data_IF_776799148048
#
_entry.id   IF_776799148048
#
_cell.length_a   1.000
_cell.length_b   1.000
_cell.length_c   1.000
_cell.angle_alpha   90.00
_cell.angle_beta   90.00
_cell.angle_gamma   90.00
#
_symmetry.space_group_name_H-M   'P 1'
#
loop_
_entity.id
_entity.type
_entity.pdbx_description
1 polymer ?
#
# COMPACT_ATOMS: atom_id res chain seq x y z
N UNK A 1 -5.90 3.26 -12.62
CA UNK A 1 -6.20 3.28 -11.34
C UNK A 1 -6.46 2.28 -10.29
N UNK A 2 -5.96 2.18 -9.52
CA UNK A 2 -5.68 1.23 -8.52
C UNK A 2 -6.81 1.02 -7.88
N UNK A 3 -7.33 0.12 -7.77
CA UNK A 3 -8.93 -0.13 -6.83
C UNK A 3 -8.92 -1.62 -5.79
N UNK A 4 -9.72 -1.64 -5.03
CA UNK A 4 -8.77 -2.92 -3.95
C UNK A 4 -8.97 -4.20 -4.67
N UNK A 5 -10.44 -4.45 -5.46
CA UNK A 5 -10.25 -5.37 -6.28
C UNK A 5 -8.58 -5.77 -7.32
N UNK A 6 -8.65 -4.27 -8.06
CA UNK A 6 -7.77 -4.43 -8.76
C UNK A 6 -6.24 -4.67 -8.78
N UNK A 7 -5.83 -4.11 -7.67
CA UNK A 7 -5.05 -4.84 -6.74
C UNK A 7 -4.86 -5.97 -6.16
N UNK A 8 -5.79 -6.54 -5.97
CA UNK A 8 -6.21 -7.75 -5.39
C UNK A 8 -5.44 -8.77 -6.24
N UNK A 9 -6.13 -8.82 -7.66
CA UNK A 9 -6.03 -9.54 -8.59
C UNK A 9 -4.94 -9.96 -9.44
N UNK A 10 -4.40 -8.22 -9.70
CA UNK A 10 -2.96 -8.29 -9.89
C UNK A 10 -2.04 -8.68 -9.43
N UNK A 11 -1.80 -9.07 -7.54
CA UNK A 11 -0.79 -9.80 -6.62
C UNK A 11 -1.18 -11.01 -6.73
N UNK A 12 -2.04 -11.28 -7.35
CA UNK A 12 -2.66 -12.74 -7.35
C UNK A 12 -2.14 -13.50 -9.04
N UNK A 13 -1.81 -12.36 -9.77
CA UNK A 13 -1.02 -12.67 -11.13
C UNK A 13 0.56 -12.83 -10.96
N UNK A 14 1.04 -11.76 -9.94
CA UNK A 14 2.50 -12.09 -9.79
C UNK A 14 3.26 -13.03 -9.47
N UNK A 15 1.77 -13.14 -8.24
CA UNK A 15 2.43 -14.12 -6.90
C UNK A 15 1.23 -15.46 -6.37
N UNK A 16 1.19 -16.49 -7.08
CA UNK A 16 0.00 -16.53 -6.75
C UNK A 16 -0.38 -17.22 -5.21
N UNK A 17 -1.19 -17.12 -4.50
CA UNK A 17 -1.36 -17.82 -2.66
C UNK A 17 -3.05 -17.95 -2.61
N UNK A 18 -2.90 -18.76 -1.36
CA UNK A 18 -4.21 -18.94 -0.81
C UNK A 18 -4.41 -18.27 0.36
N UNK A 19 -4.41 -16.47 0.24
CA UNK A 19 -5.07 -16.33 1.15
C UNK A 19 -6.03 -15.76 0.62
N UNK A 20 -7.18 -15.17 1.51
CA UNK A 20 -8.38 -15.39 1.09
C UNK A 20 -8.06 -13.59 0.92
N UNK A 21 -9.29 -13.35 -0.53
CA UNK A 21 -9.28 -11.50 -0.44
C UNK A 21 -9.93 -10.57 0.61
N UNK A 22 -10.77 -11.27 1.33
CA UNK A 22 -10.83 -10.26 2.75
C UNK A 22 -9.72 -10.39 3.59
N UNK A 23 -8.76 -11.12 3.66
CA UNK A 23 -7.75 -10.31 4.41
C UNK A 23 -6.80 -9.57 3.41
N UNK A 24 -6.86 -9.74 2.43
CA UNK A 24 -6.13 -9.14 1.57
C UNK A 24 -6.44 -7.90 1.57
N UNK A 25 -7.80 -7.61 1.64
CA UNK A 25 -8.65 -6.32 1.49
C UNK A 25 -8.02 -5.30 2.95
N UNK A 26 -8.45 -6.46 3.97
CA UNK A 26 -7.95 -5.90 5.27
C UNK A 26 -6.38 -5.13 5.22
N UNK A 27 -5.68 -5.77 4.56
CA UNK A 27 -4.69 -5.21 4.24
C UNK A 27 -3.82 -3.74 3.95
N UNK A 28 -4.72 -3.93 2.87
CA UNK A 28 -4.99 -2.86 1.82
C UNK A 28 -5.51 -1.53 2.36
N UNK A 29 -6.52 -1.93 3.45
CA UNK A 29 -7.08 -0.67 4.76
C UNK A 29 -5.89 -0.58 5.57
N UNK A 30 -5.41 -1.29 5.97
CA UNK A 30 -4.35 -0.99 7.24
C UNK A 30 -3.41 0.03 6.42
N UNK A 31 -2.89 -0.64 5.60
CA UNK A 31 -1.96 0.00 5.13
C UNK A 31 -2.24 1.78 5.07
N UNK A 32 -3.67 1.71 3.88
CA UNK A 32 -3.78 3.12 3.10
C UNK A 32 -4.38 4.03 4.87
N UNK A 33 -5.14 3.09 5.80
CA UNK A 33 -5.31 3.96 7.16
C UNK A 33 -3.86 4.95 7.33
N UNK A 34 -2.96 4.25 7.54
CA UNK A 34 -1.52 4.39 7.97
C UNK A 34 -1.01 5.71 6.96
N UNK A 35 -1.14 5.14 6.07
CA UNK A 35 -1.13 6.62 4.81
C UNK A 35 -0.98 7.58 4.87
N UNK A 36 -2.61 7.63 5.37
CA UNK A 36 -3.59 8.86 5.58
C UNK A 36 -3.24 9.85 6.71
N UNK A 37 -2.78 8.77 7.85
CA UNK A 37 -2.85 9.09 8.97
C UNK A 37 -1.33 9.72 9.08
N UNK A 38 -0.12 9.11 8.90
CA UNK A 38 1.11 9.30 9.11
C UNK A 38 1.90 10.23 8.07
N UNK A 39 1.61 9.89 6.66
CA UNK A 39 2.34 10.94 5.45
C UNK A 39 1.38 12.24 4.92
N UNK A 40 -0.08 11.95 5.13
CA UNK A 40 -1.02 12.82 4.26
C UNK A 40 -1.80 13.71 6.07
N UNK A 41 -1.22 13.39 6.71
CA UNK A 41 -1.61 13.78 8.05
C UNK A 41 -3.87 13.63 7.62
N UNK A 42 -4.00 12.66 7.47
CA UNK A 42 -5.66 13.25 7.77
C UNK A 42 -6.12 11.67 8.34
N UNK A 43 -7.24 12.02 9.00
CA UNK A 43 -7.89 11.33 9.99
C UNK A 43 -9.35 10.71 10.01
N UNK A 44 -9.67 11.33 8.24
CA UNK A 44 -11.02 10.73 7.91
C UNK A 44 -10.94 9.61 7.55
N UNK A 45 -10.47 8.61 7.53
CA UNK A 45 -10.36 7.12 6.19
C UNK A 45 -11.16 6.24 6.82
N UNK A 46 -11.89 5.65 6.01
CA UNK A 46 -13.04 4.93 6.38
C UNK A 46 -12.21 3.48 5.87
N UNK A 47 -12.09 2.49 6.94
CA UNK A 47 -11.80 1.09 6.34
C UNK A 47 -12.69 0.62 5.43
N UNK A 48 -11.81 0.32 4.38
CA UNK A 48 -12.45 -0.75 3.33
C UNK A 48 -13.29 -2.08 3.67
N UNK A 49 -14.81 -2.36 3.46
CA UNK A 49 -15.01 -4.20 3.65
C UNK A 49 -14.94 -4.45 2.42
N UNK A 50 -14.83 -5.64 2.88
CA UNK A 50 -14.82 -6.83 1.64
C UNK A 50 -16.25 -7.61 1.81
N UNK A 51 -16.67 -7.54 0.35
CA UNK A 51 -16.56 -7.12 -0.89
C UNK A 51 -17.44 -5.90 -1.29
N UNK A 52 -17.88 -5.47 -0.16
CA UNK A 52 -18.22 -4.26 -0.77
C UNK A 52 -18.24 -3.27 -1.21
N UNK A 53 -16.49 -2.73 -0.56
CA UNK A 53 -15.91 -1.76 -1.52
C UNK A 53 -14.64 -2.34 -2.65
N UNK A 54 -14.84 -3.03 -3.23
CA UNK A 54 -13.92 -3.44 -4.14
C UNK A 54 -13.57 -2.80 -5.39
N UNK A 55 -14.38 -1.99 -5.59
CA UNK A 55 -14.10 -0.85 -6.61
C UNK A 55 -13.70 -0.02 -6.29
N UNK A 56 -13.47 0.47 -4.51
CA UNK A 56 -12.79 1.53 -4.33
C UNK A 56 -11.43 1.67 -4.55
N UNK A 57 -10.91 3.15 -4.74
CA UNK A 57 -10.03 3.98 -5.24
C UNK A 57 -8.94 3.79 -4.18
N UNK A 58 -7.76 3.35 -4.08
CA UNK A 58 -6.94 3.34 -3.18
C UNK A 58 -6.14 4.47 -2.98
N UNK A 59 -5.68 5.12 -2.04
CA UNK A 59 -5.34 6.59 -1.50
C UNK A 59 -3.94 6.86 -2.58
N UNK A 60 -3.22 5.99 -2.68
CA UNK A 60 -2.01 5.87 -3.65
C UNK A 60 -1.91 6.08 -5.00
N UNK A 61 -1.52 7.25 -5.75
CA UNK A 61 -2.15 7.01 -7.38
C UNK A 61 -0.71 7.14 -8.31
N UNK A 62 -1.28 6.63 -9.35
CA UNK A 62 0.03 6.44 -10.09
C UNK A 62 1.32 7.41 -10.30
N UNK A 63 2.06 7.09 -10.69
CA UNK A 63 3.14 5.78 -10.56
C UNK A 63 3.47 4.93 -8.92
N UNK A 64 2.82 5.24 -8.19
CA UNK A 64 3.66 5.13 -7.06
C UNK A 64 2.75 4.05 -6.25
N UNK A 65 1.53 3.88 -7.13
CA UNK A 65 0.24 2.82 -6.85
C UNK A 65 1.37 1.16 -6.64
N UNK A 66 2.36 0.90 -7.19
CA UNK A 66 2.97 -0.47 -7.36
C UNK A 66 3.56 -0.98 -5.69
N UNK A 67 3.03 0.30 -4.53
CA UNK A 67 3.49 -0.52 -3.15
C UNK A 67 2.21 -1.36 -2.73
N UNK A 68 0.86 -1.24 -3.34
CA UNK A 68 -0.23 -2.19 -2.74
C UNK A 68 0.33 -3.51 -3.13
N UNK A 69 0.59 -4.00 -4.33
CA UNK A 69 0.81 -5.41 -4.79
C UNK A 69 2.37 -5.97 -4.00
N UNK A 70 2.91 -4.65 -3.86
CA UNK A 70 4.25 -5.46 -3.31
C UNK A 70 4.05 -5.70 -1.56
N UNK A 71 2.96 -4.72 -1.30
CA UNK A 71 2.02 -5.05 0.37
C UNK A 71 1.90 -6.18 0.22
N UNK A 72 0.89 -6.72 -0.21
CA UNK A 72 0.54 -7.68 -0.66
C UNK A 72 1.21 -9.02 -0.78
N UNK A 73 2.11 -9.13 -1.49
CA UNK A 73 3.24 -10.09 -1.53
C UNK A 73 4.21 -10.26 -0.50
N UNK A 74 4.68 -9.63 0.21
CA UNK A 74 5.07 -9.51 1.31
C UNK A 74 4.66 -9.98 2.64
N UNK A 75 2.91 -9.36 2.58
CA UNK A 75 2.38 -9.95 3.92
C UNK A 75 2.14 -11.51 3.23
N UNK A 76 1.68 -11.34 2.07
CA UNK A 76 1.36 -13.26 1.74
C UNK A 76 2.56 -13.95 2.39
N UNK A 77 4.13 -13.72 1.87
CA UNK A 77 5.11 -14.35 2.24
C UNK A 77 5.22 -14.60 3.86
N UNK A 78 5.29 -13.64 4.44
CA UNK A 78 5.20 -13.80 6.17
C UNK A 78 4.20 -14.36 6.66
N UNK A 79 2.97 -15.07 6.06
CA UNK A 79 1.90 -15.82 6.51
C UNK A 79 1.88 -16.97 6.17
N UNK A 80 2.73 -17.14 5.15
CA UNK A 80 2.90 -18.69 4.31
C UNK A 80 4.24 -19.60 4.54
N UNK A 81 5.03 -18.60 5.72
CA UNK A 81 6.13 -18.91 6.05
C UNK A 81 7.54 -19.34 5.35
N UNK A 82 7.68 -18.13 4.09
CA UNK A 82 8.27 -17.96 3.39
C UNK A 82 9.22 -16.89 3.46
N UNK A 83 10.05 -17.05 4.85
CA UNK A 83 10.79 -15.92 5.26
C UNK A 83 11.96 -15.51 4.25
N UNK A 84 12.84 -16.34 3.25
CA UNK A 84 13.43 -15.79 2.68
C UNK A 84 12.61 -14.77 1.45
N UNK A 85 11.59 -15.11 0.85
CA UNK A 85 10.97 -14.31 -0.08
C UNK A 85 10.10 -13.67 0.35
N UNK A 86 10.37 -13.77 1.87
CA UNK A 86 9.18 -12.41 2.69
C UNK A 86 10.70 -11.14 2.76
N UNK A 87 11.61 -11.99 3.05
CA UNK A 87 12.82 -10.53 3.25
C UNK A 87 13.10 -10.16 1.75
N UNK A 88 13.09 -10.78 0.62
CA UNK A 88 12.93 -10.07 -0.32
C UNK A 88 11.99 -8.94 -1.04
N UNK A 89 10.59 -9.40 -0.55
CA UNK A 89 9.66 -8.61 -0.82
C UNK A 89 9.52 -7.61 -0.12
N UNK A 90 9.55 -8.03 1.39
CA UNK A 90 9.92 -6.44 2.45
C UNK A 90 10.73 -5.49 1.73
N UNK A 91 11.84 -5.94 1.54
CA UNK A 91 12.80 -4.96 0.75
C UNK A 91 11.84 -3.95 -0.21
N UNK A 92 11.58 -4.70 -0.81
CA UNK A 92 11.03 -4.12 -2.51
C UNK A 92 9.99 -3.46 -1.89
N UNK A 93 9.52 -3.34 -1.01
CA UNK A 93 8.16 -2.73 -0.68
C UNK A 93 8.72 -1.60 0.31
N UNK A 94 9.55 -1.58 0.80
CA UNK A 94 10.19 -0.68 1.65
C UNK A 94 11.14 0.49 0.92
N UNK A 95 11.51 0.20 -0.50
CA UNK A 95 11.83 1.10 -1.27
C UNK A 95 11.27 1.68 -2.07
N UNK A 96 9.46 0.82 -2.62
CA UNK A 96 8.49 1.74 -2.93
C UNK A 96 7.71 2.44 -2.03
N UNK A 97 7.84 2.35 -1.30
CA UNK A 97 7.07 2.92 0.17
C UNK A 97 7.95 4.25 0.50
N UNK A 98 9.32 4.41 0.28
CA UNK A 98 10.23 5.15 0.78
C UNK A 98 10.16 6.21 -0.51
N UNK A 99 9.77 5.93 -1.74
CA UNK A 99 10.29 6.55 -2.71
C UNK A 99 8.51 7.31 -2.83
N UNK A 100 7.63 6.83 -2.66
CA UNK A 100 6.46 7.50 -2.16
C UNK A 100 6.34 8.32 -1.63
N UNK A 101 6.60 8.22 0.15
CA UNK A 101 6.65 9.09 0.94
C UNK A 101 7.89 10.76 0.51
N UNK A 102 8.65 10.36 -0.23
CA UNK A 102 9.59 11.23 -0.52
C UNK A 102 8.82 12.03 -1.68
N UNK A 103 8.11 11.82 -2.38
CA UNK A 103 7.77 12.43 -3.11
C UNK A 103 6.38 13.22 -2.55
N UNK A 104 5.48 12.49 -1.80
CA UNK A 104 4.62 13.06 -1.36
C UNK A 104 4.86 14.40 -0.57
N UNK A 105 5.87 14.71 -0.06
CA UNK A 105 6.13 15.37 1.17
C UNK A 105 7.08 16.73 0.14
N UNK A 106 7.75 15.86 -0.84
CA UNK A 106 8.27 16.94 -1.58
C UNK A 106 7.18 17.76 -2.66
N UNK A 107 5.96 17.31 -2.93
CA UNK A 107 5.15 18.37 -3.61
C UNK A 107 4.01 18.80 -2.42
N UNK A 108 3.66 18.35 -1.44
CA UNK A 108 3.31 19.02 -0.47
C UNK A 108 3.33 19.89 1.06
N UNK A 109 4.95 20.00 0.64
CA UNK A 109 5.37 20.70 1.59
C UNK A 109 4.96 22.61 1.08
N UNK A 110 5.26 22.98 2.26
CA UNK A 110 5.48 24.56 2.17
C UNK A 110 6.11 24.77 1.37
N UNK A 111 6.13 25.85 0.82
CA UNK A 111 7.33 26.48 -0.49
C UNK A 111 8.27 27.11 0.60
N UNK A 112 8.31 27.15 1.51
CA UNK A 112 9.42 27.70 2.75
C UNK A 112 10.45 26.30 3.24
N UNK A 113 10.46 26.64 2.78
CA UNK A 113 11.16 25.55 3.50
C UNK A 113 11.56 26.42 4.08
N UNK A 114 11.49 27.41 4.22
CA UNK A 114 12.28 27.76 4.43
C UNK A 114 12.75 27.69 5.75
N UNK A 115 12.80 27.26 5.70
CA UNK A 115 12.93 26.83 6.35
C UNK A 115 14.22 26.16 6.88
N UNK A 116 14.36 26.47 6.29
CA UNK A 116 14.93 26.26 6.59
C UNK A 116 15.66 26.84 7.43
N UNK A 117 15.98 27.09 7.17
CA UNK A 117 15.97 27.15 8.13
C UNK A 117 16.98 27.13 8.22
#
# INVERSE_FOLDING_TARGET
MATVNSVIQQAMQLRPDTVPDSIKCRWLSELDGKIMRETMFENDFTPYSFPKDGDRELVVKSPYDNIYELYIMAMSDFFSGELANYSSSAVLFEQAYSEFRKNYIRNNMPPQNSLML
#
